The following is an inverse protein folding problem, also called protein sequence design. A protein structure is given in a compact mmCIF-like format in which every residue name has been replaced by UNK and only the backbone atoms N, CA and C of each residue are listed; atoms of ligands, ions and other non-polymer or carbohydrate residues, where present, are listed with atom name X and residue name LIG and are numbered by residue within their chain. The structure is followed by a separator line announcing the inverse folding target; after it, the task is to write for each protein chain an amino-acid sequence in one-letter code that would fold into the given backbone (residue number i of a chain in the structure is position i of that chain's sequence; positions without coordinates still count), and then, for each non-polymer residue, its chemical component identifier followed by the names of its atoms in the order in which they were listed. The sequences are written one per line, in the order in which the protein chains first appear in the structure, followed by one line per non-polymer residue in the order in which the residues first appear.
data_IF_592777966408
#
_entry.id   IF_592777966408
#
_cell.length_a   1.000
_cell.length_b   1.000
_cell.length_c   1.000
_cell.angle_alpha   90.00
_cell.angle_beta   90.00
_cell.angle_gamma   90.00
#
_symmetry.space_group_name_H-M   'P 1'
#
loop_
_entity.id
_entity.type
_entity.pdbx_description
1 polymer ?
#
# COMPACT_ATOMS: atom_id res chain seq x y z
N UNK A 1 1.73 -36.03 -9.25
CA UNK A 1 0.52 -35.05 -9.15
C UNK A 1 1.18 -33.65 -8.69
N UNK A 2 2.18 -33.16 -8.95
CA UNK A 2 3.28 -32.18 -7.88
C UNK A 2 3.23 -30.37 -8.69
N UNK A 3 3.56 -31.02 -9.70
CA UNK A 3 4.10 -30.04 -10.71
C UNK A 3 3.28 -28.86 -11.18
N UNK A 4 2.08 -29.23 -11.83
CA UNK A 4 1.09 -27.79 -12.57
C UNK A 4 0.80 -26.90 -11.00
N UNK A 5 0.38 -27.52 -9.92
CA UNK A 5 0.01 -26.74 -8.87
C UNK A 5 0.76 -25.95 -8.44
N UNK A 6 2.14 -26.32 -8.13
CA UNK A 6 3.58 -25.95 -7.69
C UNK A 6 3.80 -24.71 -8.63
N UNK A 7 3.42 -25.01 -10.07
CA UNK A 7 3.90 -23.75 -11.02
C UNK A 7 2.82 -22.41 -10.71
N UNK A 8 1.85 -23.19 -10.50
CA UNK A 8 0.55 -21.88 -10.31
C UNK A 8 1.12 -21.02 -9.33
N UNK A 9 1.11 -21.92 -7.59
CA UNK A 9 1.63 -20.93 -6.80
C UNK A 9 2.75 -20.10 -6.97
N UNK A 10 3.96 -20.43 -7.60
CA UNK A 10 5.20 -19.28 -8.00
C UNK A 10 4.66 -18.52 -8.63
N UNK A 11 3.72 -18.43 -9.42
CA UNK A 11 3.06 -17.43 -10.63
C UNK A 11 2.52 -16.43 -10.27
N UNK A 12 1.39 -17.55 -9.04
CA UNK A 12 0.55 -16.12 -8.47
C UNK A 12 1.15 -15.55 -7.99
N UNK A 13 2.35 -15.73 -6.54
CA UNK A 13 2.86 -15.10 -5.52
C UNK A 13 4.54 -14.41 -6.55
N UNK A 14 4.54 -14.66 -7.49
CA UNK A 14 5.36 -13.73 -8.46
C UNK A 14 4.28 -12.58 -9.11
N UNK A 15 3.07 -12.54 -9.25
CA UNK A 15 2.05 -11.75 -9.77
C UNK A 15 1.71 -10.27 -8.39
N UNK A 16 1.14 -11.44 -7.17
CA UNK A 16 1.46 -10.47 -5.76
C UNK A 16 2.87 -9.66 -5.94
N UNK A 17 3.92 -10.36 -5.73
CA UNK A 17 5.25 -9.66 -5.39
C UNK A 17 5.23 -8.47 -5.79
N UNK A 18 5.36 -8.24 -7.67
CA UNK A 18 5.31 -7.91 -8.87
C UNK A 18 4.26 -6.29 -8.63
N UNK A 19 3.05 -6.25 -8.37
CA UNK A 19 1.82 -5.77 -7.86
C UNK A 19 2.27 -4.72 -6.44
N UNK A 20 2.56 -6.03 -5.76
CA UNK A 20 3.23 -5.11 -4.48
C UNK A 20 4.17 -3.78 -4.90
N UNK A 21 5.53 -4.46 -5.95
CA UNK A 21 6.37 -3.60 -5.67
C UNK A 21 5.94 -2.66 -6.48
N UNK A 22 5.10 -2.84 -7.36
CA UNK A 22 4.63 -1.37 -7.96
C UNK A 22 3.87 -0.41 -7.22
N UNK A 23 2.76 -0.51 -6.43
CA UNK A 23 2.03 -0.01 -5.71
C UNK A 23 2.90 0.60 -4.49
N UNK A 24 3.73 0.24 -4.03
CA UNK A 24 4.44 0.55 -2.70
C UNK A 24 5.55 1.43 -3.49
N UNK A 25 6.22 1.14 -4.29
CA UNK A 25 7.06 2.41 -5.58
C UNK A 25 6.40 3.94 -5.41
N UNK A 26 5.35 4.02 -5.51
CA UNK A 26 4.86 5.63 -5.36
C UNK A 26 4.52 5.92 -4.45
N UNK A 27 4.38 5.38 -3.21
CA UNK A 27 4.24 6.40 -1.67
C UNK A 27 5.87 6.36 -1.48
N UNK A 28 7.05 5.42 -1.74
CA UNK A 28 8.21 5.31 -1.69
C UNK A 28 8.61 6.56 -2.15
N UNK A 29 8.69 6.55 -3.79
CA UNK A 29 8.84 7.65 -4.62
C UNK A 29 8.56 9.08 -3.62
N UNK A 30 7.39 9.57 -3.39
CA UNK A 30 7.05 10.46 -2.86
C UNK A 30 7.88 10.84 -1.75
N UNK A 31 7.91 9.71 -0.34
CA UNK A 31 8.32 10.31 0.47
C UNK A 31 10.34 10.25 0.18
N UNK A 32 10.81 9.56 -0.88
CA UNK A 32 12.29 9.85 -1.44
C UNK A 32 12.08 11.36 -1.84
N UNK A 33 11.14 11.90 -2.64
CA UNK A 33 10.92 13.36 -3.19
C UNK A 33 10.40 14.40 -1.85
N UNK A 34 10.39 14.30 -1.29
CA UNK A 34 9.99 14.66 0.17
C UNK A 34 11.15 14.95 0.99
N UNK A 35 12.41 13.67 0.92
CA UNK A 35 13.42 13.81 1.74
C UNK A 35 13.98 14.64 1.37
N UNK A 36 14.55 14.18 0.04
CA UNK A 36 15.44 14.98 -1.04
C UNK A 36 15.30 16.63 -0.92
N UNK A 37 14.03 17.06 -1.33
CA UNK A 37 13.64 18.27 -1.46
C UNK A 37 12.56 19.77 -0.43
N UNK A 38 12.61 18.70 0.64
CA UNK A 38 11.59 19.03 1.98
C UNK A 38 11.44 20.15 1.99
N UNK A 39 12.33 21.42 1.44
CA UNK A 39 12.09 22.71 1.53
C UNK A 39 12.11 23.54 0.13
N UNK A 40 12.71 23.30 -0.68
CA UNK A 40 12.88 23.42 -1.76
C UNK A 40 12.16 23.60 -3.08
N UNK A 41 10.99 22.57 -3.07
CA UNK A 41 9.85 22.40 -3.61
C UNK A 41 9.37 23.76 -3.86
N UNK A 42 8.85 24.66 -4.81
CA UNK A 42 7.88 25.45 -4.94
C UNK A 42 6.50 25.10 -4.86
N UNK A 43 5.44 26.20 -4.66
CA UNK A 43 4.28 25.85 -4.17
C UNK A 43 3.30 25.22 -4.91
N UNK A 44 3.45 25.44 -6.19
CA UNK A 44 2.84 24.54 -7.13
C UNK A 44 3.29 22.82 -7.65
N UNK A 45 4.94 22.96 -7.19
CA UNK A 45 4.82 21.34 -7.26
C UNK A 45 4.35 20.33 -6.31
N UNK A 46 4.41 21.42 -5.03
CA UNK A 46 3.40 20.68 -3.64
C UNK A 46 2.34 19.95 -4.12
N UNK A 47 0.96 20.84 -4.91
CA UNK A 47 0.23 21.32 -4.87
C UNK A 47 -0.07 19.98 -6.12
N UNK A 48 0.66 19.81 -7.07
CA UNK A 48 0.70 19.10 -7.69
C UNK A 48 0.77 17.56 -7.59
N UNK A 49 1.48 17.54 -6.18
CA UNK A 49 1.73 16.11 -5.09
C UNK A 49 0.89 15.69 -4.50
N UNK A 50 0.36 16.93 -3.99
CA UNK A 50 -1.17 16.46 -3.12
C UNK A 50 -2.04 15.47 -3.44
N UNK A 51 -2.66 15.47 -4.65
CA UNK A 51 -3.20 13.80 -5.27
C UNK A 51 -3.33 12.44 -4.79
N UNK A 52 -1.57 12.90 -5.32
CA UNK A 52 -0.66 11.66 -5.28
C UNK A 52 -0.65 11.24 -3.51
N UNK A 53 -0.44 12.31 -2.87
CA UNK A 53 -0.51 11.92 -1.35
C UNK A 53 -2.29 11.46 -0.60
N UNK A 54 -2.92 12.34 -1.09
CA UNK A 54 -4.51 11.87 -0.84
C UNK A 54 -4.58 10.27 -0.98
N UNK A 55 -4.44 10.21 -2.58
CA UNK A 55 -4.46 8.56 -2.98
C UNK A 55 -3.67 7.40 -2.46
N UNK A 56 -2.69 7.84 -2.32
CA UNK A 56 -1.41 6.64 -2.06
C UNK A 56 -1.00 6.39 -0.37
N UNK A 57 -1.21 7.86 0.22
CA UNK A 57 -1.07 7.97 1.58
C UNK A 57 -2.26 8.22 2.38
N UNK A 58 -2.51 9.15 2.59
CA UNK A 58 -3.79 9.90 3.34
C UNK A 58 -5.11 8.76 3.22
N UNK A 59 -5.93 8.44 2.15
CA UNK A 59 -7.13 7.56 1.92
C UNK A 59 -6.70 6.27 2.24
N UNK A 60 -5.18 5.58 2.09
CA UNK A 60 -5.11 4.10 2.63
C UNK A 60 -5.13 4.23 4.32
N UNK A 61 -4.50 5.05 5.04
CA UNK A 61 -4.26 5.03 6.09
C UNK A 61 -5.69 5.93 6.96
N UNK A 62 -6.53 6.73 6.23
CA UNK A 62 -7.94 6.83 6.77
C UNK A 62 -8.47 5.62 6.83
N UNK A 63 -8.86 4.51 5.58
CA UNK A 63 -9.48 3.94 5.75
C UNK A 63 -9.29 2.38 7.14
N UNK A 64 -7.45 1.90 6.52
CA UNK A 64 -7.46 1.78 7.87
C UNK A 64 -7.67 1.96 9.52
N UNK A 65 -7.42 3.08 9.65
CA UNK A 65 -7.71 4.16 10.76
C UNK A 65 -8.90 3.76 11.43
N UNK A 66 -9.77 4.48 10.18
CA UNK A 66 -11.25 4.22 10.60
C UNK A 66 -11.65 2.88 10.95
N UNK A 67 -11.10 1.69 10.39
CA UNK A 67 -11.82 0.37 10.23
C UNK A 67 -11.06 -0.28 10.92
N UNK A 68 -9.91 -0.15 11.30
CA UNK A 68 -9.00 -1.16 11.69
C UNK A 68 -8.33 -0.64 13.41
N UNK A 69 -7.51 0.36 13.10
CA UNK A 69 -6.98 1.31 14.36
C UNK A 69 -7.69 2.09 15.58
N UNK A 70 -8.64 2.47 14.59
CA UNK A 70 -9.79 3.45 15.88
C UNK A 70 -10.40 2.16 16.96
N UNK A 71 -11.11 1.44 15.98
CA UNK A 71 -11.68 0.08 17.25
C UNK A 71 -11.04 -0.69 18.53
N UNK A 72 -9.49 -0.76 17.97
CA UNK A 72 -8.72 -1.33 18.63
C UNK A 72 -7.78 -0.77 19.74
N UNK A 73 -7.98 0.84 19.52
CA UNK A 73 -7.41 2.40 20.55
C UNK A 73 -6.08 2.51 20.48
N UNK A 74 -5.79 1.84 19.28
CA UNK A 74 -4.11 2.07 18.52
C UNK A 74 -3.86 3.66 18.74
N UNK A 75 -4.60 4.42 18.29
CA UNK A 75 -4.04 5.69 17.95
C UNK A 75 -4.10 6.78 19.43
N UNK A 76 -4.81 6.14 20.26
CA UNK A 76 -4.39 6.46 22.35
C UNK A 76 -2.69 5.93 22.49
N UNK A 77 -3.29 4.49 22.12
CA UNK A 77 -1.94 4.06 22.51
C UNK A 77 -0.30 4.34 22.18
N UNK A 78 -0.41 5.33 20.97
CA UNK A 78 0.58 5.75 20.34
C UNK A 78 0.73 7.46 20.20
N UNK A 79 -0.09 7.96 20.58
CA UNK A 79 -0.04 9.31 20.70
C UNK A 79 0.93 10.25 21.30
N UNK A 80 1.55 9.22 22.76
CA UNK A 80 2.86 9.41 23.20
C UNK A 80 3.73 9.84 22.62
N UNK A 81 4.39 9.18 21.20
CA UNK A 81 5.64 8.68 20.93
C UNK A 81 5.63 9.06 19.35
N UNK A 82 6.42 10.05 18.56
CA UNK A 82 5.80 10.30 17.20
C UNK A 82 6.47 9.07 16.54
N UNK A 83 7.54 8.93 16.68
CA UNK A 83 8.41 7.36 16.28
C UNK A 83 7.84 6.23 16.29
N UNK A 84 6.70 5.63 17.30
CA UNK A 84 5.61 4.87 17.49
C UNK A 84 4.76 4.98 16.26
N UNK A 85 4.65 6.18 16.86
CA UNK A 85 3.47 7.02 15.13
C UNK A 85 3.43 6.33 13.81
N UNK A 86 4.88 6.98 13.34
CA UNK A 86 5.86 6.37 11.96
C UNK A 86 5.73 5.13 11.67
N UNK A 87 6.06 4.28 13.02
CA UNK A 87 6.03 2.54 12.47
C UNK A 87 4.79 2.25 12.53
N UNK A 88 3.76 2.67 13.04
CA UNK A 88 2.17 2.06 13.02
C UNK A 88 2.30 3.04 11.20
N UNK A 89 2.45 3.48 11.27
CA UNK A 89 1.89 4.34 9.81
C UNK A 89 2.47 3.54 8.43
N UNK A 90 3.87 3.42 8.82
CA UNK A 90 4.66 2.43 7.64
C UNK A 90 3.73 1.06 7.69
N UNK A 91 4.09 0.62 8.71
CA UNK A 91 3.55 -0.84 8.97
C UNK A 91 2.28 -0.74 8.06
N UNK A 92 1.66 -0.08 8.40
CA UNK A 92 -0.37 0.30 7.82
C UNK A 92 -0.35 0.08 6.55
N UNK A 93 0.75 1.23 5.71
CA UNK A 93 0.98 1.25 4.37
C UNK A 93 1.42 0.10 3.92
N UNK A 94 2.47 -0.55 4.42
CA UNK A 94 2.85 -2.15 3.69
C UNK A 94 1.66 -3.12 3.80
N UNK A 95 1.21 -3.07 4.93
CA UNK A 95 0.63 -4.22 5.34
C UNK A 95 -1.11 -3.81 4.48
N UNK A 96 -1.70 -2.56 3.90
CA UNK A 96 -2.47 -2.20 3.19
C UNK A 96 -2.39 -2.52 1.68
N UNK A 97 -0.99 -2.29 1.01
CA UNK A 97 -0.63 -2.81 -0.43
C UNK A 97 -0.53 -3.96 -0.82
N UNK A 98 -0.21 -4.77 0.43
CA UNK A 98 0.48 -6.00 0.11
C UNK A 98 -0.98 -6.54 -0.12
N UNK A 99 -1.94 -6.67 0.95
CA UNK A 99 -3.27 -6.88 0.71
C UNK A 99 -3.83 -6.46 -0.39
N UNK A 100 -3.26 -5.45 -1.13
CA UNK A 100 -4.26 -5.05 -2.11
C UNK A 100 -3.66 -6.06 -3.76
N UNK A 101 -2.39 -5.96 -3.51
CA UNK A 101 -1.59 -6.77 -4.12
C UNK A 101 -2.41 -8.23 -4.73
N UNK A 102 -2.48 -8.50 -3.33
CA UNK A 102 -3.15 -10.01 -3.08
C UNK A 102 -4.65 -10.02 -3.92
N UNK A 103 -5.62 -9.24 -3.70
CA UNK A 103 -6.93 -8.94 -4.01
C UNK A 103 -6.84 -8.66 -5.31
N UNK A 104 -6.14 -7.62 -5.75
CA UNK A 104 -6.13 -7.50 -7.72
C UNK A 104 -5.16 -8.32 -8.36
N UNK A 105 -4.42 -9.51 -7.69
CA UNK A 105 -3.69 -10.67 -7.91
C UNK A 105 -5.23 -11.91 -7.92
N UNK A 106 -6.02 -12.08 -7.33
CA UNK A 106 -7.03 -12.66 -6.84
C UNK A 106 -8.47 -12.41 -7.66
N UNK A 107 -8.70 -11.03 -8.13
CA UNK A 107 -9.90 -10.65 -8.66
C UNK A 107 -9.73 -10.81 -10.30
N UNK A 108 -8.32 -10.84 -10.68
CA UNK A 108 -7.65 -10.82 -11.69
C UNK A 108 -7.66 -12.36 -12.54
N UNK A 109 -7.53 -13.61 -11.12
CA UNK A 109 -7.08 -15.09 -11.61
C UNK A 109 -8.60 -15.36 -12.18
N UNK A 110 -9.59 -14.51 -10.84
CA UNK A 110 -11.35 -15.19 -11.31
C UNK A 110 -11.57 -14.52 -12.39
N UNK A 111 -11.61 -13.46 -13.08
CA UNK A 111 -12.26 -12.73 -14.04
C UNK A 111 -11.48 -13.77 -15.49
N UNK A 112 -10.08 -14.06 -15.70
CA UNK A 112 -10.09 -14.78 -16.58
C UNK A 112 -10.49 -16.32 -16.56
N UNK A 113 -11.24 -16.93 -15.76
CA UNK A 113 -11.73 -18.11 -15.28
C UNK A 113 -12.96 -17.85 -16.34
N UNK A 114 -13.25 -16.78 -15.63
CA UNK A 114 -15.42 -16.08 -15.90
C UNK A 114 -15.29 -16.29 -17.45
N UNK A 115 -14.20 -15.46 -18.09
CA UNK A 115 -14.31 -15.09 -19.36
C UNK A 115 -13.57 -16.71 -20.50
N UNK A 116 -13.13 -17.13 -19.58
CA UNK A 116 -13.12 -18.58 -20.65
C UNK A 116 -13.73 -19.69 -20.77
N UNK A 117 -15.12 -19.71 -19.93
CA UNK A 117 -16.56 -20.24 -20.01
C UNK A 117 -17.63 -19.33 -20.67
#
# INVERSE_FOLDING_TARGET
MGTAASLRSTVADRRVVRGFALLVSVPLGLALVEILLSNRLPEPAISALEPLYAVFVYLPVAVVGAFVLEPLGIPELVAGSPVTAEIVLLATLVCFYYLLAIATATLASVGRRLAAD
#
